data_IF_727059039319
#
_entry.id   IF_727059039319
#
_cell.length_a   1.000
_cell.length_b   1.000
_cell.length_c   1.000
_cell.angle_alpha   90.00
_cell.angle_beta   90.00
_cell.angle_gamma   90.00
#
_symmetry.space_group_name_H-M   'P 1'
#
loop_
_entity.id
_entity.type
_entity.pdbx_description
1 polymer ?
#
# COMPACT_ATOMS: atom_id res chain seq x y z
N UNK A 1 -38.50 0.17 -15.00
CA UNK A 1 -37.32 -0.65 -14.65
C UNK A 1 -37.04 -0.83 -13.13
N UNK A 2 -37.01 -2.31 -12.69
CA UNK A 2 -36.73 -2.23 -11.55
C UNK A 2 -35.81 -2.03 -10.87
N UNK A 3 -35.42 -1.44 -9.53
CA UNK A 3 -34.33 -1.11 -8.51
C UNK A 3 -33.40 -2.39 -8.98
N UNK A 4 -32.27 -1.89 -8.79
CA UNK A 4 -30.88 -2.59 -9.27
C UNK A 4 -30.82 -3.21 -7.64
N UNK A 5 -30.60 -4.85 -6.95
CA UNK A 5 -30.23 -5.37 -6.03
C UNK A 5 -29.00 -4.68 -5.51
N UNK A 6 -28.14 -4.41 -6.41
CA UNK A 6 -26.60 -3.53 -5.74
C UNK A 6 -26.17 -2.73 -6.93
N UNK A 7 -25.64 -1.53 -6.59
CA UNK A 7 -25.30 -0.23 -7.42
C UNK A 7 -23.59 -0.39 -8.15
N UNK A 8 -22.60 -1.12 -7.35
CA UNK A 8 -21.68 -1.64 -7.87
C UNK A 8 -21.27 -2.61 -7.10
N UNK A 9 -20.73 -3.60 -8.27
CA UNK A 9 -19.98 -4.76 -8.26
C UNK A 9 -18.22 -4.89 -8.45
N UNK A 10 -17.64 -5.13 -6.87
CA UNK A 10 -16.59 -5.05 -7.02
C UNK A 10 -15.67 -6.33 -6.86
N UNK A 11 -15.17 -6.39 -8.11
CA UNK A 11 -14.26 -7.66 -8.82
C UNK A 11 -13.65 -8.44 -7.71
N UNK A 12 -12.23 -7.66 -6.81
CA UNK A 12 -11.12 -8.14 -6.11
C UNK A 12 -11.38 -7.69 -4.85
N UNK A 13 -11.57 -8.75 -4.20
CA UNK A 13 -11.46 -8.21 -2.33
C UNK A 13 -10.23 -8.36 -2.25
N UNK A 14 -9.21 -7.02 -2.52
CA UNK A 14 -7.94 -6.81 -2.02
C UNK A 14 -8.31 -5.32 -1.14
N UNK A 15 -7.09 -5.10 -0.44
CA UNK A 15 -7.25 -4.03 0.75
C UNK A 15 -8.25 -2.63 0.05
N UNK A 16 -7.21 -2.39 -1.78
CA UNK A 16 -8.43 -0.88 -2.25
C UNK A 16 -9.63 -2.08 -2.64
N UNK A 17 -10.31 -3.41 -3.01
CA UNK A 17 -11.51 -3.14 -3.10
C UNK A 17 -12.29 -3.16 -1.78
N UNK A 18 -12.12 -3.93 -0.54
CA UNK A 18 -12.15 -3.60 0.81
C UNK A 18 -12.53 -1.71 1.01
N UNK A 19 -11.73 -1.04 1.09
CA UNK A 19 -11.80 0.00 1.14
C UNK A 19 -12.71 0.44 0.46
N UNK A 20 -12.86 0.53 -1.02
CA UNK A 20 -13.52 0.76 -2.08
C UNK A 20 -15.24 0.32 -1.43
N UNK A 21 -15.18 -0.89 -1.37
CA UNK A 21 -16.64 -1.01 -0.54
C UNK A 21 -16.90 -0.39 0.65
N UNK A 22 -16.43 -0.06 2.14
CA UNK A 22 -17.03 0.55 2.53
C UNK A 22 -16.81 2.27 2.54
N UNK A 23 -16.02 2.60 1.39
CA UNK A 23 -16.55 4.27 1.02
C UNK A 23 -17.43 4.66 -0.06
N UNK A 24 -17.70 3.68 -0.73
CA UNK A 24 -19.05 3.36 -1.61
C UNK A 24 -20.04 2.81 -0.53
N UNK A 25 -20.19 2.47 0.10
CA UNK A 25 -21.72 2.49 1.41
C UNK A 25 -21.68 3.08 2.47
N UNK A 26 -20.46 3.93 2.44
CA UNK A 26 -20.51 5.29 3.40
C UNK A 26 -21.15 6.40 2.65
N UNK A 27 -21.19 5.95 1.17
CA UNK A 27 -21.76 7.24 0.09
C UNK A 27 -23.23 6.98 -0.25
N UNK A 28 -23.99 6.12 0.58
CA UNK A 28 -25.51 5.46 0.04
C UNK A 28 -25.47 4.07 -1.12
N UNK A 29 -24.24 3.98 -1.35
CA UNK A 29 -24.09 2.84 -2.80
C UNK A 29 -24.13 1.86 -2.04
N UNK A 30 -25.24 0.55 -2.86
CA UNK A 30 -24.98 -0.86 -2.57
C UNK A 30 -23.50 -1.53 -3.17
N UNK A 31 -22.54 -1.59 -2.58
CA UNK A 31 -21.77 -2.49 -3.46
C UNK A 31 -21.65 -4.28 -2.61
N UNK A 32 -21.22 -5.47 -3.74
CA UNK A 32 -20.84 -6.07 -3.27
C UNK A 32 -19.97 -6.93 -4.04
N UNK A 33 -19.34 -7.81 -3.79
CA UNK A 33 -17.98 -8.64 -4.28
C UNK A 33 -18.05 -9.71 -5.15
N UNK A 34 -17.71 -9.96 -6.15
CA UNK A 34 -17.52 -10.83 -7.24
C UNK A 34 -17.08 -12.15 -6.72
N UNK A 35 -16.37 -11.97 -5.91
CA UNK A 35 -15.65 -13.09 -5.93
C UNK A 35 -15.28 -13.31 -4.35
N UNK A 36 -14.96 -14.83 -3.46
CA UNK A 36 -15.11 -14.98 -2.35
C UNK A 36 -13.81 -14.18 -1.54
N UNK A 37 -13.94 -13.29 -0.40
CA UNK A 37 -12.85 -12.72 0.17
C UNK A 37 -12.10 -13.95 0.24
N UNK A 38 -10.73 -14.21 -0.30
CA UNK A 38 -9.92 -14.87 -0.22
C UNK A 38 -8.88 -14.30 0.80
N UNK A 39 -9.17 -16.04 2.13
CA UNK A 39 -8.26 -15.19 3.21
C UNK A 39 -6.96 -15.42 2.79
N UNK A 40 -6.23 -14.33 2.74
CA UNK A 40 -4.71 -14.41 2.73
C UNK A 40 -4.14 -14.57 3.91
N UNK A 41 -2.61 -15.36 3.67
CA UNK A 41 -1.71 -15.44 4.49
C UNK A 41 -1.41 -13.52 5.20
N UNK A 42 -1.62 -13.21 5.88
CA UNK A 42 -1.73 -11.88 6.93
C UNK A 42 -0.18 -11.30 6.92
N UNK A 43 -0.18 -10.04 6.27
CA UNK A 43 1.69 -10.00 5.29
C UNK A 43 2.21 -9.47 6.85
N UNK A 44 2.16 -10.21 7.89
CA UNK A 44 2.94 -9.73 8.77
C UNK A 44 4.17 -8.56 9.29
N UNK A 45 4.70 -8.66 8.15
CA UNK A 45 6.02 -7.79 8.30
C UNK A 45 5.92 -6.47 7.41
N UNK A 46 4.89 -6.51 6.52
CA UNK A 46 4.59 -5.13 5.71
C UNK A 46 4.08 -4.10 6.30
N UNK A 47 5.09 -2.91 6.14
CA UNK A 47 4.47 -1.62 6.59
C UNK A 47 4.24 -0.67 5.68
N UNK A 48 3.53 0.68 6.11
CA UNK A 48 3.20 1.53 4.85
C UNK A 48 3.81 3.01 5.52
N UNK A 49 4.00 3.81 5.15
CA UNK A 49 3.85 4.94 5.52
C UNK A 49 2.56 5.42 4.77
N UNK A 50 1.52 5.71 5.41
CA UNK A 50 0.43 6.50 4.82
C UNK A 50 0.25 8.18 5.24
N UNK A 51 0.16 9.16 3.78
CA UNK A 51 0.06 10.90 4.42
C UNK A 51 -1.09 10.67 5.92
N UNK A 52 -1.11 11.92 6.69
CA UNK A 52 -2.43 12.54 6.94
C UNK A 52 -3.67 12.31 6.63
N UNK A 53 -3.89 12.79 5.50
CA UNK A 53 -5.01 12.48 5.02
C UNK A 53 -6.13 11.33 4.81
N UNK A 54 -4.99 10.47 4.10
CA UNK A 54 -5.12 9.32 4.23
C UNK A 54 -5.70 8.18 5.71
N UNK A 55 -4.98 8.46 6.44
CA UNK A 55 -5.24 8.08 7.66
C UNK A 55 -6.66 8.91 8.08
N UNK A 56 -6.61 9.88 8.42
CA UNK A 56 -7.81 10.55 8.48
C UNK A 56 -9.38 9.91 7.78
N UNK A 57 -8.98 9.43 6.28
CA UNK A 57 -10.27 9.06 5.59
C UNK A 57 -10.05 7.13 6.41
N UNK A 58 -9.36 6.33 6.59
CA UNK A 58 -9.27 5.41 7.04
C UNK A 58 -10.18 5.56 8.42
N UNK A 59 -9.64 6.46 9.83
CA UNK A 59 -10.19 7.01 10.71
C UNK A 59 -12.09 7.33 10.48
N UNK A 60 -11.87 7.64 9.58
CA UNK A 60 -13.75 8.11 8.53
C UNK A 60 -14.46 7.30 8.57
N UNK A 61 -13.76 5.84 7.95
CA UNK A 61 -14.11 4.67 7.64
C UNK A 61 -14.39 3.74 9.27
N UNK A 62 -14.02 4.23 10.15
CA UNK A 62 -14.27 3.28 11.44
C UNK A 62 -12.99 2.25 11.46
N UNK A 63 -12.00 2.14 10.84
CA UNK A 63 -10.68 1.61 11.25
C UNK A 63 -9.96 2.43 11.36
N UNK A 64 -9.28 1.50 13.13
CA UNK A 64 -8.24 2.29 14.45
C UNK A 64 -7.13 1.33 14.07
N UNK A 65 -6.11 1.89 13.70
CA UNK A 65 -4.75 1.28 13.37
C UNK A 65 -3.69 2.40 14.31
N UNK A 66 -2.83 0.94 15.10
CA UNK A 66 -1.92 1.47 15.48
C UNK A 66 -0.45 2.53 14.74
N UNK A 67 -0.57 3.38 15.11
CA UNK A 67 0.56 4.58 14.28
C UNK A 67 1.45 4.90 14.70
N UNK A 68 2.72 4.65 13.63
CA UNK A 68 3.93 5.35 13.97
C UNK A 68 4.23 6.56 13.02
N UNK A 69 3.98 7.56 14.03
CA UNK A 69 4.25 9.45 13.40
C UNK A 69 5.42 9.28 13.73
N UNK A 70 6.36 9.50 12.13
CA UNK A 70 7.31 10.01 11.77
C UNK A 70 7.47 11.76 12.01
N UNK A 71 8.68 12.53 11.90
CA UNK A 71 8.51 13.67 11.97
C UNK A 71 9.96 14.93 11.40
N UNK A 72 10.49 13.64 11.13
CA UNK A 72 11.80 13.78 10.05
C UNK A 72 12.16 13.02 9.05
N UNK A 73 12.79 13.38 7.92
CA UNK A 73 13.23 12.10 6.38
C UNK A 73 14.11 12.90 6.71
N UNK A 74 15.00 11.63 6.05
CA UNK A 74 16.49 11.77 5.79
C UNK A 74 16.77 10.88 4.31
N UNK A 75 16.77 11.62 3.41
CA UNK A 75 17.38 10.76 2.10
C UNK A 75 18.96 11.20 1.88
N UNK A 76 19.61 9.95 1.84
CA UNK A 76 20.90 9.80 1.20
C UNK A 76 21.11 9.09 0.02
N UNK A 77 22.17 9.71 -0.22
CA UNK A 77 22.69 9.76 -1.97
C UNK A 77 24.10 10.12 -2.23
N UNK A 78 24.74 8.68 -2.05
CA UNK A 78 26.15 8.72 -2.13
C UNK A 78 27.06 9.46 -0.71
N UNK A 79 27.39 10.35 -0.87
CA UNK A 79 28.02 11.28 -0.24
C UNK A 79 27.76 12.86 0.47
N UNK A 80 26.23 12.59 0.07
CA UNK A 80 25.55 13.61 0.65
C UNK A 80 24.10 13.44 0.93
N UNK A 81 23.48 13.87 1.20
CA UNK A 81 22.02 13.78 1.94
C UNK A 81 20.97 15.40 1.91
N UNK A 82 20.21 14.65 2.21
CA UNK A 82 18.92 16.04 2.57
C UNK A 82 17.59 15.61 3.69
N UNK A 83 17.61 16.38 4.49
CA UNK A 83 17.02 16.07 5.89
C UNK A 83 16.21 17.31 5.81
N UNK A 84 14.82 16.65 6.35
CA UNK A 84 13.82 17.87 6.73
C UNK A 84 12.74 17.72 7.66
N UNK A 85 12.10 18.19 8.61
CA UNK A 85 10.99 18.12 9.66
C UNK A 85 9.44 18.88 9.10
N UNK A 86 9.17 17.96 9.46
CA UNK A 86 7.97 18.61 9.58
C UNK A 86 6.94 19.84 9.67
N UNK A 87 7.86 20.05 10.83
CA UNK A 87 7.98 21.73 11.75
C UNK A 87 8.09 22.59 10.57
N UNK A 88 9.29 22.43 9.71
CA UNK A 88 10.06 23.33 8.64
C UNK A 88 8.08 23.55 7.84
N UNK A 89 7.04 23.02 7.54
CA UNK A 89 5.84 23.23 6.78
C UNK A 89 4.59 23.31 7.67
N UNK A 90 5.21 23.28 9.14
CA UNK A 90 4.56 23.56 9.67
C UNK A 90 3.25 23.02 10.53
N UNK A 91 3.62 21.15 9.70
CA UNK A 91 3.09 20.04 10.16
C UNK A 91 2.91 19.23 11.49
N UNK A 92 2.02 18.82 11.88
CA UNK A 92 2.43 17.84 13.41
C UNK A 92 3.01 16.49 12.76
N UNK A 93 3.44 16.40 11.62
CA UNK A 93 4.14 14.87 11.52
C UNK A 93 4.32 14.47 9.57
N UNK A 94 4.93 14.57 9.20
CA UNK A 94 4.79 14.03 7.25
C UNK A 94 3.58 13.25 7.07
N UNK A 95 3.85 11.66 8.34
CA UNK A 95 3.03 10.58 7.51
C UNK A 95 3.21 9.61 8.88
N UNK A 96 2.11 8.45 9.23
CA UNK A 96 2.30 7.71 9.77
C UNK A 96 2.39 6.53 9.41
N UNK A 97 3.29 5.41 9.69
CA UNK A 97 3.59 4.34 9.65
C UNK A 97 2.51 3.37 10.45
N UNK A 98 2.05 2.16 9.26
CA UNK A 98 1.09 1.16 9.86
C UNK A 98 0.93 -0.14 9.38
N UNK A 99 0.73 -1.11 10.11
CA UNK A 99 1.03 -2.64 9.59
C UNK A 99 0.17 -2.89 8.68
N UNK A 100 0.17 -3.06 7.33
CA UNK A 100 -0.73 -3.56 6.09
C UNK A 100 -1.44 -5.00 6.87
N UNK A 101 -1.15 -6.09 7.87
CA UNK A 101 -1.86 -7.10 8.03
C UNK A 101 -2.53 -6.37 9.34
N UNK A 102 -2.49 -5.58 10.11
CA UNK A 102 -3.32 -5.13 10.82
C UNK A 102 -4.34 -4.42 10.06
N UNK A 103 -4.00 -3.75 8.86
CA UNK A 103 -5.26 -3.06 8.18
C UNK A 103 -6.45 -4.08 7.28
N UNK A 104 -5.10 -5.23 6.59
CA UNK A 104 -6.14 -6.16 6.59
C UNK A 104 -6.99 -6.88 7.43
N UNK A 105 -6.63 -7.37 8.75
CA UNK A 105 -7.70 -7.79 9.68
C UNK A 105 -8.64 -6.82 9.68
N UNK A 106 -8.70 -5.61 10.25
CA UNK A 106 -9.68 -4.53 10.25
C UNK A 106 -10.91 -4.46 9.09
N UNK A 107 -10.13 -4.17 7.64
CA UNK A 107 -11.20 -4.13 6.70
C UNK A 107 -11.94 -5.79 6.38
N UNK A 108 -10.96 -6.66 6.90
CA UNK A 108 -11.97 -8.01 6.80
C UNK A 108 -12.68 -8.35 7.68
N UNK A 109 -12.99 -7.42 8.93
CA UNK A 109 -13.88 -7.69 10.20
C UNK A 109 -14.82 -6.59 9.25
N UNK A 110 -14.66 -5.63 8.94
CA UNK A 110 -15.80 -4.59 8.41
C UNK A 110 -16.40 -4.70 6.96
N UNK A 111 -16.17 -5.22 6.18
CA UNK A 111 -16.71 -6.14 5.14
C UNK A 111 -17.52 -7.20 5.26
N UNK A 112 -17.86 -7.76 6.21
CA UNK A 112 -18.44 -9.16 6.78
C UNK A 112 -20.15 -8.87 6.10
N UNK A 113 -20.63 -7.65 6.54
CA UNK A 113 -21.56 -7.20 6.16
C UNK A 113 -21.89 -6.67 4.60
N UNK A 114 -21.10 -7.04 3.10
CA UNK A 114 -21.59 -6.66 2.01
C UNK A 114 -21.22 -7.96 1.18
N UNK A 115 -22.11 -7.78 0.73
CA UNK A 115 -22.44 -9.19 0.02
C UNK A 115 -21.77 -9.93 -0.90
N UNK A 116 -21.38 -11.12 -1.00
CA UNK A 116 -20.55 -11.85 -1.97
C UNK A 116 -21.28 -12.46 -3.73
N UNK A 117 -21.25 -12.30 -4.70
CA UNK A 117 -22.49 -12.65 -6.21
C UNK A 117 -21.47 -14.08 -6.46
N UNK A 118 -22.21 -14.71 -7.00
CA UNK A 118 -21.92 -15.81 -7.35
C UNK A 118 -21.48 -15.40 -8.45
N UNK A 119 -20.44 -15.64 -9.68
CA UNK A 119 -19.55 -15.48 -11.19
C UNK A 119 -20.82 -15.28 -12.06
N UNK A 120 -21.68 -15.89 -12.10
CA UNK A 120 -22.80 -15.88 -12.88
C UNK A 120 -24.17 -14.98 -13.02
N UNK A 121 -24.36 -14.42 -12.03
CA UNK A 121 -25.05 -13.34 -11.31
C UNK A 121 -25.59 -11.96 -11.51
N UNK A 122 -23.99 -11.36 -11.88
CA UNK A 122 -23.87 -10.42 -11.84
C UNK A 122 -24.03 -9.44 -13.32
N UNK A 123 -23.70 -10.24 -14.36
CA UNK A 123 -23.85 -9.89 -15.63
C UNK A 123 -24.64 -9.29 -16.52
N UNK A 124 -26.45 -9.76 -15.39
CA UNK A 124 -27.49 -9.25 -15.97
C UNK A 124 -28.08 -7.84 -15.95
N UNK A 125 -27.49 -6.92 -16.73
CA UNK A 125 -27.15 -5.45 -16.51
C UNK A 125 -27.83 -4.40 -15.37
N UNK A 126 -27.01 -3.28 -15.52
CA UNK A 126 -27.54 -2.06 -15.09
C UNK A 126 -26.05 -1.84 -13.89
N UNK A 127 -25.56 -2.85 -13.45
CA UNK A 127 -24.50 -2.23 -12.34
C UNK A 127 -23.28 -1.81 -12.94
N UNK A 128 -22.71 -0.87 -12.23
CA UNK A 128 -21.18 -0.87 -12.33
C UNK A 128 -19.92 -1.48 -11.77
N UNK A 129 -19.10 -1.72 -12.58
CA UNK A 129 -17.91 -2.78 -12.43
C UNK A 129 -16.77 -2.21 -11.79
N UNK A 130 -15.97 -2.18 -10.37
CA UNK A 130 -14.87 -1.63 -9.90
C UNK A 130 -13.84 -3.12 -9.88
N UNK A 131 -12.75 -2.10 -10.64
CA UNK A 131 -11.50 -3.22 -10.61
C UNK A 131 -10.16 -2.30 -9.91
N UNK A 132 -9.74 -2.95 -8.66
CA UNK A 132 -8.83 -2.92 -8.31
C UNK A 132 -7.53 -3.08 -8.49
N UNK A 133 -7.45 -4.48 -9.13
CA UNK A 133 -6.18 -5.37 -10.12
C UNK A 133 -6.52 -5.11 -11.57
N UNK A 134 -5.32 -5.08 -12.15
CA UNK A 134 -5.33 -5.77 -13.56
C UNK A 134 -5.56 -7.23 -13.98
N UNK A 135 -6.51 -7.81 -14.86
CA UNK A 135 -6.71 -9.03 -14.84
C UNK A 135 -5.95 -9.84 -15.68
N UNK A 136 -5.21 -8.86 -17.00
CA UNK A 136 -4.64 -9.49 -17.82
C UNK A 136 -3.53 -8.45 -18.13
N UNK A 137 -1.98 -8.15 -16.88
CA UNK A 137 -0.93 -7.70 -17.90
C UNK A 137 -0.72 -7.62 -19.08
N UNK A 138 -0.54 -8.48 -19.79
CA UNK A 138 -0.29 -8.71 -21.18
C UNK A 138 -1.08 -7.79 -22.29
N UNK A 139 -2.32 -7.76 -22.04
CA UNK A 139 -3.40 -6.48 -22.53
C UNK A 139 -2.91 -5.40 -22.21
N UNK A 140 -2.17 -4.55 -21.02
CA UNK A 140 -1.64 -3.70 -20.72
C UNK A 140 -0.26 -3.41 -21.00
N UNK A 141 0.58 -2.48 -22.01
CA UNK A 141 1.78 -1.80 -21.48
C UNK A 141 2.38 -1.95 -20.50
N UNK A 142 2.87 -3.34 -19.30
CA UNK A 142 3.44 -2.94 -18.75
C UNK A 142 5.49 -3.39 -18.65
N UNK A 143 5.54 -2.28 -18.03
CA UNK A 143 7.45 -1.95 -17.68
C UNK A 143 7.83 -2.87 -16.42
N UNK A 144 8.45 -3.73 -17.19
CA UNK A 144 8.93 -4.38 -15.57
C UNK A 144 10.05 -3.63 -15.46
N UNK A 145 10.08 -3.12 -14.01
CA UNK A 145 11.59 -2.92 -13.90
C UNK A 145 12.47 -3.76 -13.85
N UNK A 146 13.48 -3.66 -13.56
CA UNK A 146 14.75 -4.23 -13.04
C UNK A 146 15.19 -4.59 -11.81
N UNK A 147 14.37 -4.18 -10.97
CA UNK A 147 14.22 -4.02 -9.58
C UNK A 147 13.13 -4.91 -8.86
N UNK A 148 13.66 -5.91 -7.96
CA UNK A 148 13.15 -6.44 -7.09
C UNK A 148 12.77 -6.01 -5.71
N UNK A 149 11.86 -5.91 -5.17
CA UNK A 149 11.08 -5.93 -3.58
C UNK A 149 11.29 -6.67 -2.52
N UNK A 150 11.50 -6.62 -1.38
CA UNK A 150 11.29 -7.26 0.11
C UNK A 150 10.96 -6.65 1.06
N UNK A 151 10.46 -6.75 1.92
CA UNK A 151 10.03 -5.93 3.33
C UNK A 151 10.38 -7.29 4.22
N UNK A 152 11.03 -6.74 5.31
CA UNK A 152 11.84 -6.52 6.16
C UNK A 152 11.43 -6.26 8.19
N UNK A 153 11.55 -6.62 9.06
CA UNK A 153 12.09 -5.61 10.12
C UNK A 153 13.02 -5.91 10.56
N UNK A 154 13.91 -4.65 10.88
CA UNK A 154 15.24 -4.76 11.26
C UNK A 154 15.47 -4.08 12.55
N UNK A 155 16.08 -4.48 13.36
CA UNK A 155 16.87 -3.72 14.47
C UNK A 155 17.90 -2.99 14.30
N UNK A 156 18.08 -1.70 15.02
CA UNK A 156 19.31 -0.56 14.51
C UNK A 156 18.65 0.46 15.99
N UNK A 157 19.45 0.05 16.92
CA UNK A 157 19.01 0.89 18.24
C UNK A 157 19.94 2.04 18.61
N UNK A 158 20.73 2.91 17.34
CA UNK A 158 21.71 3.91 17.21
C UNK A 158 20.40 4.75 16.91
N UNK A 159 19.42 4.78 16.11
CA UNK A 159 18.77 5.61 15.55
C UNK A 159 17.53 6.22 16.17
N UNK A 160 16.60 7.15 15.96
CA UNK A 160 15.83 7.93 16.52
C UNK A 160 14.57 7.43 16.03
N UNK A 161 13.83 7.27 16.54
CA UNK A 161 12.46 6.46 16.68
C UNK A 161 11.27 7.39 15.60
N UNK A 162 11.35 8.45 15.28
CA UNK A 162 10.69 9.54 14.60
C UNK A 162 11.61 9.99 13.44
N UNK A 163 12.15 9.64 12.97
CA UNK A 163 13.00 9.40 11.36
C UNK A 163 12.92 8.54 10.69
N UNK A 164 11.65 8.61 9.46
CA UNK A 164 12.08 8.21 7.85
C UNK A 164 13.40 7.93 7.62
N UNK A 165 14.23 6.95 7.00
CA UNK A 165 15.02 6.81 6.29
C UNK A 165 15.14 6.51 4.65
N UNK A 166 16.16 7.08 3.63
CA UNK A 166 16.01 6.40 2.94
C UNK A 166 17.26 6.59 2.44
N UNK A 167 17.60 5.50 2.18
CA UNK A 167 19.58 5.24 1.18
C UNK A 167 18.75 5.23 -0.51
N UNK A 168 20.01 5.30 -1.50
CA UNK A 168 20.29 5.73 -2.65
C UNK A 168 21.30 4.91 -3.09
N UNK A 169 21.90 3.68 -2.86
CA UNK A 169 23.43 3.03 -2.55
C UNK A 169 23.21 2.00 -3.92
N UNK A 170 24.21 2.02 -4.46
CA UNK A 170 24.42 0.33 -5.47
C UNK A 170 23.18 -0.19 -6.41
N UNK A 171 22.85 1.19 -6.97
CA UNK A 171 21.46 1.06 -7.70
C UNK A 171 20.47 -0.27 -6.91
N UNK A 172 20.54 0.20 -5.54
CA UNK A 172 19.65 0.18 -4.42
C UNK A 172 18.63 0.88 -3.79
N UNK A 173 17.86 1.08 -2.92
CA UNK A 173 16.93 1.76 -2.19
C UNK A 173 17.08 0.68 -1.04
N UNK A 174 16.96 1.36 0.04
CA UNK A 174 16.51 1.36 1.38
C UNK A 174 15.68 2.10 1.73
N UNK A 175 14.52 1.87 2.20
CA UNK A 175 13.41 2.84 2.88
C UNK A 175 13.44 2.08 4.29
N UNK A 176 14.07 2.65 5.17
CA UNK A 176 13.45 2.20 6.77
C UNK A 176 12.47 3.16 7.67
N UNK A 177 11.38 3.00 7.52
CA UNK A 177 10.38 3.28 8.33
C UNK A 177 10.12 2.67 9.89
N UNK A 178 9.94 3.78 10.85
CA UNK A 178 9.99 3.65 12.23
C UNK A 178 9.00 2.93 12.19
N UNK A 179 8.45 2.21 13.31
CA UNK A 179 7.64 1.18 13.62
C UNK A 179 7.41 1.67 15.55
N UNK A 180 6.29 0.72 16.20
CA UNK A 180 6.13 1.20 17.60
C UNK A 180 6.62 0.41 18.27
N UNK A 181 7.90 0.45 18.25
CA UNK A 181 8.78 -0.42 19.20
C UNK A 181 10.59 -0.02 18.83
N UNK A 182 10.86 0.72 19.69
CA UNK A 182 11.99 1.40 20.17
C UNK A 182 12.91 0.57 19.28
N UNK A 183 14.45 1.35 18.23
CA UNK A 183 15.43 0.79 17.71
C UNK A 183 14.83 -0.29 16.33
N UNK A 184 13.40 -0.19 16.20
CA UNK A 184 12.79 -1.12 15.26
C UNK A 184 12.49 -0.40 13.58
N UNK A 185 12.58 -0.85 13.04
CA UNK A 185 12.34 -0.20 12.10
C UNK A 185 11.65 -1.35 10.84
N UNK A 186 10.89 -0.73 9.93
CA UNK A 186 10.22 -1.70 8.76
C UNK A 186 11.50 -1.43 7.12
N UNK A 187 11.54 -2.52 7.11
CA UNK A 187 12.88 -2.05 5.56
C UNK A 187 12.20 -2.84 4.85
N UNK A 188 12.17 -1.40 3.59
CA UNK A 188 11.59 -1.80 2.10
C UNK A 188 12.99 -1.78 1.68
N UNK A 189 13.25 -2.42 0.68
CA UNK A 189 14.28 -2.99 0.03
C UNK A 189 13.97 -3.29 -1.22
N UNK A 190 14.88 -2.31 -2.12
CA UNK A 190 14.40 -2.35 -3.60
C UNK A 190 15.63 -3.07 -4.67
N UNK A 191 16.27 -3.57 -4.78
CA UNK A 191 17.11 -4.11 -5.41
C UNK A 191 16.98 -4.85 -7.06
N UNK A 192 18.12 -4.79 -8.24
CA UNK A 192 18.36 -5.37 -9.14
C UNK A 192 18.81 -7.03 -8.65
N UNK A 193 19.15 -7.62 -7.52
CA UNK A 193 19.49 -8.71 -7.11
C UNK A 193 18.15 -9.06 -6.22
N UNK A 194 17.46 -10.49 -6.19
CA UNK A 194 16.15 -10.71 -5.37
C UNK A 194 17.08 -10.82 -3.93
N UNK A 195 18.22 -10.55 -3.58
CA UNK A 195 18.86 -11.21 -2.12
C UNK A 195 19.14 -9.13 -1.52
N UNK A 196 19.13 -9.43 -0.18
CA UNK A 196 19.74 -8.26 0.47
C UNK A 196 21.48 -8.92 0.88
N UNK A 197 22.11 -7.72 0.45
CA UNK A 197 23.28 -7.96 0.53
C UNK A 197 23.36 -7.22 1.81
N UNK A 198 24.05 -7.56 2.77
CA UNK A 198 24.08 -7.01 4.51
C UNK A 198 25.64 -6.20 4.38
N UNK A 199 26.29 -6.58 3.37
CA UNK A 199 27.70 -5.38 3.34
C UNK A 199 27.28 -4.12 2.79
N UNK A 200 26.28 -4.33 1.69
CA UNK A 200 25.81 -2.44 1.85
C UNK A 200 25.02 -1.70 3.31
N UNK A 201 24.52 -2.78 3.78
CA UNK A 201 23.84 -2.13 5.16
C UNK A 201 24.97 -1.30 6.46
N UNK A 202 26.34 -2.76 6.21
CA UNK A 202 27.78 -1.99 6.75
C UNK A 202 28.30 -0.76 6.49
N UNK A 203 28.03 -1.10 4.75
CA UNK A 203 28.50 0.47 4.24
C UNK A 203 28.07 1.85 4.44
N UNK A 204 26.82 2.07 4.92
CA UNK A 204 25.76 2.66 5.51
C UNK A 204 25.65 2.97 6.96
N UNK A 205 26.77 2.38 7.29
CA UNK A 205 27.02 2.59 8.91
C UNK A 205 26.19 1.76 10.30
N UNK A 206 25.36 0.95 9.36
CA UNK A 206 24.40 0.32 10.23
C UNK A 206 25.38 -1.67 10.43
N UNK A 207 25.65 -1.30 11.62
CA UNK A 207 26.61 -2.81 12.03
C UNK A 207 26.03 -3.28 12.77
N UNK A 208 25.08 -3.78 13.31
CA UNK A 208 24.30 -4.90 14.39
C UNK A 208 23.10 -4.21 13.85
N UNK A 209 22.25 -5.25 12.74
CA UNK A 209 20.85 -5.36 12.15
C UNK A 209 20.73 -7.09 12.47
N UNK A 210 19.87 -7.31 13.23
CA UNK A 210 19.16 -8.47 13.60
C UNK A 210 17.37 -8.42 12.24
N UNK A 211 17.86 -8.97 11.64
CA UNK A 211 16.89 -9.16 10.68
C UNK A 211 15.71 -10.10 10.94
N UNK A 212 14.01 -9.70 10.78
CA UNK A 212 13.15 -10.24 11.58
C UNK A 212 12.20 -10.53 10.48
N UNK A 213 11.53 -11.77 10.23
CA UNK A 213 10.22 -11.30 9.08
C UNK A 213 10.88 -11.35 7.78
N UNK A 214 11.71 -11.41 6.91
CA UNK A 214 11.33 -11.22 5.45
C UNK A 214 10.98 -12.03 4.76
N UNK A 215 9.58 -10.94 4.32
CA UNK A 215 9.01 -11.60 3.16
C UNK A 215 10.13 -11.86 1.56
N UNK A 216 9.15 -12.78 0.31
CA UNK A 216 9.91 -12.86 -0.27
C UNK A 216 10.43 -11.77 -1.05
N UNK A 217 10.78 -11.83 -1.98
CA UNK A 217 11.23 -10.94 -3.29
C UNK A 217 9.97 -10.97 -4.40
N UNK A 218 9.61 -10.15 -4.40
CA UNK A 218 8.48 -9.63 -5.67
C UNK A 218 9.00 -9.05 -6.30
N UNK A 219 8.73 -8.71 -8.17
CA UNK A 219 9.44 -8.57 -9.06
C UNK A 219 7.96 -7.10 -8.88
N UNK A 220 9.43 -5.29 -9.36
CA UNK A 220 8.49 -4.72 -9.24
C UNK A 220 7.97 -4.55 -10.62
N UNK A 221 7.08 -3.39 -10.90
CA UNK A 221 6.27 -3.43 -12.31
C UNK A 221 6.28 -1.74 -12.29
N UNK A 222 6.15 -0.68 -13.55
CA UNK A 222 5.32 -0.01 -13.75
C UNK A 222 4.73 0.28 -14.30
N UNK A 223 3.11 0.81 -14.34
CA UNK A 223 2.64 0.92 -15.79
C UNK A 223 1.36 1.85 -15.18
N UNK A 224 0.78 2.40 -16.41
CA UNK A 224 -0.31 3.63 -16.30
C UNK A 224 -1.28 3.18 -17.81
N UNK A 225 -2.29 2.95 -17.16
CA UNK A 225 -3.69 2.67 -18.29
C UNK A 225 -3.81 3.85 -18.54
N UNK A 226 -4.63 3.81 -20.28
CA UNK A 226 -4.95 4.82 -20.80
C UNK A 226 -6.70 5.08 -20.12
N UNK A 227 -6.92 4.63 -19.71
CA UNK A 227 -8.52 4.51 -19.52
C UNK A 227 -8.71 3.91 -18.42
N UNK A 228 -9.27 4.67 -17.35
CA UNK A 228 -9.73 4.29 -15.99
C UNK A 228 -11.15 3.74 -16.47
N UNK A 229 -11.98 4.32 -17.18
CA UNK A 229 -13.28 4.29 -16.92
C UNK A 229 -13.56 4.37 -18.79
N UNK A 230 -14.26 2.50 -18.60
CA UNK A 230 -15.31 2.01 -20.06
C UNK A 230 -16.79 1.33 -19.40
N UNK A 231 -17.40 2.03 -19.84
CA UNK A 231 -18.91 1.56 -20.36
C UNK A 231 -19.13 1.11 -19.02
N UNK A 232 -19.58 1.90 -17.22
CA UNK A 232 -20.03 1.24 -16.57
C UNK A 232 -18.94 0.31 -15.84
N UNK A 233 -17.46 0.35 -16.48
CA UNK A 233 -16.40 -0.40 -15.60
C UNK A 233 -15.98 0.99 -14.95
N UNK A 234 -14.85 0.97 -14.03
CA UNK A 234 -14.51 1.75 -13.14
C UNK A 234 -12.70 1.18 -12.62
N UNK A 235 -11.88 1.67 -13.20
CA UNK A 235 -10.68 0.55 -12.44
C UNK A 235 -9.82 2.20 -11.69
N UNK A 236 -9.39 1.44 -10.79
CA UNK A 236 -8.75 2.30 -9.83
C UNK A 236 -7.32 1.30 -9.29
N UNK A 237 -6.29 2.55 -8.56
CA UNK A 237 -5.07 1.24 -7.98
C UNK A 237 -4.44 0.70 -8.99
N UNK A 238 -4.19 -0.49 -8.56
CA UNK A 238 -3.05 -1.43 -9.03
C UNK A 238 -4.21 -2.37 -10.68
N UNK A 239 -5.44 -1.61 -10.92
CA UNK A 239 -6.31 -1.93 -12.15
C UNK A 239 -5.51 -0.54 -13.06
N UNK A 240 -5.15 0.39 -12.62
CA UNK A 240 -4.77 1.93 -13.32
C UNK A 240 -3.55 1.83 -13.46
N UNK A 241 -3.07 1.83 -12.56
CA UNK A 241 -1.26 2.32 -12.16
C UNK A 241 -0.79 1.30 -11.22
N UNK A 242 0.57 1.22 -11.52
CA UNK A 242 1.13 0.67 -10.33
C UNK A 242 2.93 1.49 -10.85
N UNK A 243 3.26 1.86 -9.47
CA UNK A 243 4.59 2.76 -9.63
C UNK A 243 5.69 2.29 -8.64
N UNK A 244 7.01 1.94 -8.75
CA UNK A 244 7.65 1.78 -8.14
C UNK A 244 7.41 1.82 -6.78
N UNK A 245 7.32 0.64 -5.81
CA UNK A 245 6.98 1.26 -4.31
C UNK A 245 8.44 1.63 -3.57
N UNK A 246 8.20 2.87 -3.77
CA UNK A 246 8.74 3.94 -2.78
C UNK A 246 8.32 3.72 -1.28
N UNK A 247 8.96 3.99 -0.05
CA UNK A 247 8.13 3.66 0.90
C UNK A 247 6.65 3.91 1.14
N UNK A 248 5.80 3.32 0.93
CA UNK A 248 4.38 4.09 1.28
C UNK A 248 3.24 4.34 0.10
N UNK A 249 3.88 4.75 -1.38
CA UNK A 249 3.82 5.78 -2.20
C UNK A 249 2.18 4.89 -2.79
N UNK A 250 2.27 3.34 -3.14
CA UNK A 250 1.38 2.45 -4.09
C UNK A 250 0.02 2.82 -3.41
N UNK A 251 0.08 2.47 -1.68
CA UNK A 251 -1.67 2.42 -0.86
C UNK A 251 -2.07 4.26 -0.86
N UNK A 252 -1.15 5.01 -0.79
CA UNK A 252 -1.81 6.36 -0.91
C UNK A 252 -2.60 6.42 -1.91
N UNK A 253 -1.20 6.51 -3.62
CA UNK A 253 -1.98 6.82 -4.66
C UNK A 253 -3.59 5.78 -4.86
N UNK A 254 -3.44 4.47 -4.29
CA UNK A 254 -4.89 3.85 -4.38
C UNK A 254 -6.35 4.62 -3.94
N UNK A 255 -5.32 4.77 -2.65
CA UNK A 255 -6.26 5.79 -1.70
C UNK A 255 -7.01 7.37 -2.38
N UNK A 256 -6.29 7.67 -2.82
CA UNK A 256 -6.26 9.03 -3.67
C UNK A 256 -7.51 8.56 -4.87
N UNK A 257 -6.88 7.73 -5.84
CA UNK A 257 -7.92 7.48 -6.72
C UNK A 257 -9.64 6.93 -5.33
N UNK A 258 -9.61 6.38 -5.16
CA UNK A 258 -10.71 6.49 -4.09
C UNK A 258 -11.49 7.32 -3.61
N UNK A 259 -10.58 8.44 -3.30
CA UNK A 259 -11.36 9.92 -2.58
C UNK A 259 -12.10 10.58 -4.01
N UNK A 260 -11.36 10.33 -4.88
CA UNK A 260 -11.80 10.99 -6.30
C UNK A 260 -12.79 10.12 -6.68
N UNK A 261 -12.90 9.20 -7.14
CA UNK A 261 -14.18 7.83 -7.15
C UNK A 261 -15.61 8.67 -6.56
#
# INVERSE_FOLDING_TARGET
MGSLTYDVIIKHSNISGKLAALVLAKHGFKPAFLTPIASKNITKSAYVALNLHHLKTLRDLGIELNITYFRQIEAFFDKSYISFESNDIHYPAFSGVVSVGELEIQLDQKIKSIPVLEDDKWQSSGHYLLRTKLDDPTQTPVTYLSHHLSTSIVTINSWPTQCARQYFKNNAIFGFLPINQPGKFALVHSSKSPQLNLNHLKDMGINAIDIEHQQPYFQASTYHVDQYVNHRQISIHNACHMIHPLAGFGLNMGLSDLTAL
#
